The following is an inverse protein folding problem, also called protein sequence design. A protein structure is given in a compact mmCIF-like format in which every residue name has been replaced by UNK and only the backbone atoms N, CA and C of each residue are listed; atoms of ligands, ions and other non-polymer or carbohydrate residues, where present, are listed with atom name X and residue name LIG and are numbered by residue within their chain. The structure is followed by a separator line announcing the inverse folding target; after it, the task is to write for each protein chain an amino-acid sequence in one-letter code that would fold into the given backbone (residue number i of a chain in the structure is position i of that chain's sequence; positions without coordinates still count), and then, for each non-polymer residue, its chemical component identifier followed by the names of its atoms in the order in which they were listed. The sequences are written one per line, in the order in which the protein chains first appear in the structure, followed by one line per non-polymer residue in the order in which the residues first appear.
data_IF_901614679567
#
_entry.id   IF_901614679567
#
_cell.length_a   1.000
_cell.length_b   1.000
_cell.length_c   1.000
_cell.angle_alpha   90.00
_cell.angle_beta   90.00
_cell.angle_gamma   90.00
#
_symmetry.space_group_name_H-M   'P 1'
#
loop_
_entity.id
_entity.type
_entity.pdbx_description
1 polymer ?
#
# COMPACT_ATOMS: atom_id res chain seq x y z
N UNK A 1 15.54 0.57 -42.62
CA UNK A 1 14.84 2.09 -41.59
C UNK A 1 15.38 2.48 -40.31
N UNK A 2 16.17 2.85 -40.14
CA UNK A 2 16.54 2.88 -38.92
C UNK A 2 15.72 4.05 -38.61
N UNK A 3 15.34 3.80 -36.82
CA UNK A 3 14.48 4.84 -35.88
C UNK A 3 15.64 5.51 -34.66
N UNK A 4 16.57 6.61 -35.10
CA UNK A 4 16.98 7.13 -34.19
C UNK A 4 16.54 7.37 -32.93
N UNK A 5 16.82 6.95 -31.84
CA UNK A 5 15.91 7.91 -30.90
C UNK A 5 16.88 8.95 -30.18
N UNK A 6 16.13 9.83 -30.37
CA UNK A 6 16.62 11.44 -29.93
C UNK A 6 16.30 11.50 -28.43
N UNK A 7 17.66 11.56 -27.96
CA UNK A 7 17.22 11.67 -25.82
C UNK A 7 17.27 12.97 -26.17
N UNK A 8 15.93 13.13 -26.00
CA UNK A 8 15.25 14.65 -25.45
C UNK A 8 16.04 15.07 -23.87
N UNK A 9 16.81 15.82 -23.69
CA UNK A 9 17.21 16.28 -22.72
C UNK A 9 16.74 17.79 -22.21
N UNK A 10 15.31 17.52 -21.46
CA UNK A 10 14.47 18.78 -20.92
C UNK A 10 15.79 19.34 -19.85
N UNK A 11 15.34 20.75 -20.08
CA UNK A 11 16.63 21.47 -19.78
C UNK A 11 16.31 21.62 -17.89
N UNK A 12 16.83 21.52 -16.22
CA UNK A 12 16.50 21.70 -15.77
C UNK A 12 15.67 22.89 -15.61
N UNK A 13 14.19 22.80 -14.88
CA UNK A 13 13.88 24.22 -14.66
C UNK A 13 14.06 25.37 -13.86
N UNK A 14 14.36 26.65 -13.62
CA UNK A 14 15.28 27.36 -13.14
C UNK A 14 15.02 27.07 -11.26
N UNK A 15 15.97 27.32 -10.48
CA UNK A 15 15.92 27.76 -9.37
C UNK A 15 15.63 29.21 -9.15
N UNK A 16 15.14 28.69 -7.46
CA UNK A 16 14.59 30.05 -6.78
C UNK A 16 13.37 30.54 -7.06
N UNK A 17 12.02 31.56 -6.39
CA UNK A 17 11.84 32.04 -5.39
C UNK A 17 10.79 32.45 -5.30
N UNK A 18 10.29 33.06 -3.91
CA UNK A 18 10.55 33.15 -2.80
C UNK A 18 9.13 33.72 -1.63
N UNK A 19 9.64 33.65 -0.33
CA UNK A 19 8.30 33.97 0.47
C UNK A 19 7.65 35.18 0.24
N UNK A 20 6.54 35.30 0.50
CA UNK A 20 6.14 36.71 0.64
C UNK A 20 6.18 37.59 1.42
N UNK A 21 6.74 39.22 1.06
CA UNK A 21 6.43 40.45 2.38
C UNK A 21 5.34 40.70 2.46
N UNK A 22 4.41 40.61 4.05
CA UNK A 22 3.32 40.80 3.73
C UNK A 22 3.40 42.53 4.79
N UNK A 23 3.16 43.47 3.83
CA UNK A 23 3.12 44.53 4.30
C UNK A 23 1.56 44.90 5.19
N UNK A 24 1.25 45.13 6.47
CA UNK A 24 0.28 45.46 7.40
C UNK A 24 -0.86 46.46 6.94
N UNK A 25 -2.00 46.17 7.01
CA UNK A 25 -3.10 46.62 7.24
C UNK A 25 -4.36 46.57 6.62
N UNK A 26 -5.04 46.08 7.64
CA UNK A 26 -6.54 45.49 7.85
C UNK A 26 -6.75 44.36 8.97
N UNK A 27 -7.50 44.06 10.21
CA UNK A 27 -7.72 42.89 11.12
C UNK A 27 -8.62 42.01 10.34
N UNK A 28 -8.69 41.09 9.84
CA UNK A 28 -9.55 40.00 9.70
C UNK A 28 -9.74 39.50 11.15
N UNK A 29 -11.18 39.09 11.35
CA UNK A 29 -12.15 38.47 12.93
C UNK A 29 -11.14 37.22 12.87
N UNK A 30 -11.22 36.64 13.82
CA UNK A 30 -9.78 35.12 13.84
C UNK A 30 -10.62 34.48 12.94
N UNK A 31 -10.35 33.94 12.02
CA UNK A 31 -10.14 32.98 10.91
C UNK A 31 -9.81 31.67 12.50
N UNK A 32 -10.78 30.81 12.05
CA UNK A 32 -10.53 29.12 12.79
C UNK A 32 -8.90 28.80 12.03
N UNK A 33 -8.17 29.08 12.67
CA UNK A 33 -7.01 28.69 12.31
C UNK A 33 -6.30 27.28 12.47
N UNK A 34 -7.45 26.67 11.78
CA UNK A 34 -6.48 25.18 11.97
C UNK A 34 -5.52 25.63 10.76
N UNK A 35 -4.32 24.75 11.60
CA UNK A 35 -3.23 24.78 9.87
C UNK A 35 -3.81 24.44 8.77
N UNK A 36 -3.39 24.70 7.60
CA UNK A 36 -3.38 24.56 6.25
C UNK A 36 -2.80 23.14 6.00
N UNK A 37 -3.07 21.93 5.79
CA UNK A 37 -2.11 21.01 5.47
C UNK A 37 -1.55 21.83 3.94
N UNK A 38 -0.40 21.21 4.02
CA UNK A 38 0.41 21.61 2.73
C UNK A 38 0.03 20.25 2.14
N UNK A 39 -0.17 20.41 0.61
CA UNK A 39 -0.71 19.47 -0.16
C UNK A 39 -0.06 19.79 -1.66
N UNK A 40 0.39 17.92 -2.38
CA UNK A 40 1.22 17.72 -3.02
C UNK A 40 0.82 17.07 -4.20
N UNK A 41 0.01 17.76 -5.09
CA UNK A 41 -0.94 16.58 -6.25
C UNK A 41 -2.68 16.14 -5.56
N UNK A 42 -2.88 15.13 -4.91
CA UNK A 42 -3.80 14.47 -3.88
C UNK A 42 -3.31 14.24 -2.86
N UNK A 43 -2.10 14.27 -2.72
CA UNK A 43 -0.94 13.98 -1.08
C UNK A 43 -1.43 14.94 -0.29
N UNK A 44 -1.49 15.08 1.32
CA UNK A 44 -0.95 15.85 1.98
C UNK A 44 0.03 15.34 2.36
N UNK A 45 0.93 16.52 2.85
CA UNK A 45 2.25 16.32 3.29
C UNK A 45 2.35 16.74 4.97
N UNK A 46 2.66 15.69 5.13
CA UNK A 46 2.90 15.84 7.17
C UNK A 46 4.68 15.73 7.42
N UNK A 47 4.68 15.95 8.38
CA UNK A 47 5.83 16.06 9.18
C UNK A 47 6.97 16.86 9.14
N UNK A 48 8.36 16.98 8.98
CA UNK A 48 9.04 17.99 8.33
C UNK A 48 10.12 17.87 8.14
N UNK A 49 10.21 18.90 6.47
CA UNK A 49 11.83 18.24 6.07
C UNK A 49 13.06 18.07 6.81
N UNK A 50 14.28 17.32 6.21
CA UNK A 50 14.76 17.44 6.63
C UNK A 50 16.17 17.05 5.68
N UNK A 51 17.66 17.92 5.96
CA UNK A 51 18.30 16.90 4.62
C UNK A 51 18.83 15.97 4.23
N UNK A 52 18.46 14.91 5.50
CA UNK A 52 18.40 13.66 4.94
C UNK A 52 17.20 12.93 3.98
N UNK A 53 16.02 14.37 4.11
CA UNK A 53 14.81 13.43 3.54
C UNK A 53 14.79 14.28 1.70
N UNK A 54 15.43 15.01 2.09
CA UNK A 54 15.93 15.68 0.94
C UNK A 54 16.64 14.84 -0.13
N UNK A 55 18.05 14.42 0.05
CA UNK A 55 19.03 13.74 -0.08
C UNK A 55 17.99 12.68 -0.51
N UNK A 56 17.36 11.97 0.24
CA UNK A 56 17.14 10.50 0.03
C UNK A 56 15.87 10.88 -1.06
N UNK A 57 15.20 11.84 -1.62
CA UNK A 57 14.18 12.04 -2.50
C UNK A 57 15.36 12.12 -4.06
N UNK A 58 16.35 12.70 -4.20
CA UNK A 58 17.50 12.36 -5.30
C UNK A 58 17.67 10.91 -5.53
N UNK A 59 17.54 9.88 -4.37
CA UNK A 59 18.27 8.39 -4.66
C UNK A 59 17.74 7.69 -5.40
N UNK A 60 18.40 7.29 -6.72
CA UNK A 60 17.71 6.61 -7.65
C UNK A 60 16.58 5.13 -7.56
N UNK A 61 15.64 4.81 -7.13
CA UNK A 61 14.77 3.85 -7.19
C UNK A 61 14.56 3.11 -8.61
N UNK A 62 14.83 1.60 -8.71
CA UNK A 62 14.21 0.67 -9.83
C UNK A 62 13.17 -0.05 -9.38
N UNK A 63 11.94 0.51 -9.53
CA UNK A 63 10.40 -0.01 -9.74
C UNK A 63 10.15 -1.04 -10.77
N UNK A 64 9.65 -2.46 -10.51
CA UNK A 64 9.07 -2.58 -11.85
C UNK A 64 7.65 -2.30 -11.96
N UNK A 65 7.09 -1.34 -13.14
CA UNK A 65 6.03 -1.23 -13.69
C UNK A 65 5.19 -1.72 -13.97
N UNK A 66 3.80 -2.02 -13.80
CA UNK A 66 3.31 -2.84 -14.88
C UNK A 66 1.11 -2.59 -14.39
N UNK A 67 0.48 -3.29 -14.97
CA UNK A 67 -0.81 -2.86 -15.46
C UNK A 67 -1.92 -3.97 -14.51
N UNK A 68 -2.89 -3.73 -13.99
CA UNK A 68 -3.79 -4.61 -13.45
C UNK A 68 -4.99 -4.34 -14.44
N UNK A 69 -5.66 -5.45 -14.57
CA UNK A 69 -6.61 -5.72 -15.81
C UNK A 69 -8.04 -6.02 -15.35
N UNK A 70 -8.17 -6.30 -13.75
CA UNK A 70 -9.15 -7.03 -13.29
C UNK A 70 -9.22 -9.02 -13.04
N UNK A 71 -10.15 -9.40 -12.63
CA UNK A 71 -10.33 -10.72 -12.42
C UNK A 71 -10.85 -11.81 -13.71
N UNK A 72 -10.92 -11.12 -15.09
CA UNK A 72 -10.65 -11.54 -16.81
C UNK A 72 -9.27 -12.57 -17.00
N UNK A 73 -9.71 -12.89 -17.93
CA UNK A 73 -8.42 -13.95 -18.27
C UNK A 73 -7.09 -13.39 -18.49
N UNK A 74 -6.81 -11.99 -18.32
CA UNK A 74 -5.35 -11.82 -17.86
C UNK A 74 -5.59 -10.51 -16.90
N UNK A 75 -5.21 -11.36 -15.60
CA UNK A 75 -5.20 -10.70 -13.95
C UNK A 75 -4.33 -9.24 -14.08
N UNK A 76 -3.18 -9.95 -14.30
CA UNK A 76 -1.86 -7.97 -14.60
C UNK A 76 -1.22 -8.91 -15.52
N UNK A 77 0.07 -7.47 -15.56
CA UNK A 77 1.07 -7.92 -16.32
C UNK A 77 1.68 -8.80 -16.16
N UNK A 78 2.51 -9.96 -17.54
CA UNK A 78 2.84 -10.98 -17.51
C UNK A 78 3.82 -11.13 -17.01
N UNK A 79 4.67 -12.50 -16.69
CA UNK A 79 5.82 -12.86 -16.59
C UNK A 79 6.58 -12.00 -18.09
N UNK A 80 7.95 -11.07 -18.23
CA UNK A 80 8.57 -11.06 -19.41
C UNK A 80 8.33 -9.89 -19.65
N UNK A 81 6.72 -9.21 -19.14
CA UNK A 81 6.29 -7.97 -20.12
C UNK A 81 6.51 -6.84 -18.80
N UNK A 82 7.10 -7.14 -17.64
CA UNK A 82 7.47 -5.74 -16.40
C UNK A 82 8.11 -5.18 -17.00
N UNK A 83 8.28 -3.63 -16.98
CA UNK A 83 9.39 -2.85 -17.08
C UNK A 83 10.02 -2.68 -15.78
N UNK A 84 11.01 -2.86 -15.70
CA UNK A 84 11.66 -1.80 -14.86
C UNK A 84 12.26 -0.87 -15.21
N UNK A 85 11.67 0.51 -14.38
CA UNK A 85 12.21 1.60 -14.34
C UNK A 85 13.07 2.40 -13.87
N UNK A 86 13.81 3.11 -13.78
CA UNK A 86 15.06 3.41 -12.78
C UNK A 86 14.51 5.21 -12.94
N UNK A 87 14.21 5.65 -11.77
CA UNK A 87 14.24 7.41 -11.15
C UNK A 87 13.94 7.42 -10.04
N UNK A 88 14.75 8.77 -9.75
CA UNK A 88 15.19 9.67 -8.21
C UNK A 88 13.69 9.13 -7.44
N UNK A 89 13.63 9.21 -5.93
CA UNK A 89 12.07 9.10 -5.44
C UNK A 89 11.20 9.82 -5.89
N UNK A 90 12.28 11.71 -5.78
CA UNK A 90 10.68 12.64 -6.24
C UNK A 90 10.29 12.51 -7.42
N UNK A 91 10.63 12.05 -8.63
CA UNK A 91 10.19 11.44 -10.09
C UNK A 91 8.69 10.52 -9.97
N UNK A 92 9.26 9.60 -8.48
CA UNK A 92 8.06 8.30 -8.10
C UNK A 92 7.12 8.95 -7.25
N UNK A 93 7.04 10.21 -7.07
CA UNK A 93 6.39 11.16 -6.06
C UNK A 93 5.55 11.92 -7.24
N UNK A 94 6.45 12.63 -8.03
CA UNK A 94 5.29 13.41 -8.94
C UNK A 94 4.63 12.56 -9.58
N UNK A 95 5.29 11.79 -10.00
CA UNK A 95 4.80 10.80 -11.23
C UNK A 95 4.73 11.63 -12.68
N UNK A 96 3.53 10.99 -13.15
CA UNK A 96 3.40 11.89 -14.65
C UNK A 96 1.16 12.05 -14.41
N UNK A 97 1.43 13.32 -15.28
CA UNK A 97 0.02 13.39 -15.89
C UNK A 97 -0.67 12.41 -16.15
N UNK A 98 -2.53 12.38 -16.02
CA UNK A 98 -3.01 11.65 -16.74
C UNK A 98 -3.74 12.50 -18.24
N UNK A 99 -4.06 11.11 -18.98
CA UNK A 99 -4.52 11.59 -20.40
C UNK A 99 -6.27 10.98 -20.46
N UNK A 100 -6.40 11.35 -21.88
CA UNK A 100 -7.91 11.23 -22.09
C UNK A 100 -8.32 8.90 -21.96
N UNK A 101 -7.23 8.19 -22.14
CA UNK A 101 -7.16 7.05 -22.00
C UNK A 101 -6.39 6.24 -20.55
N UNK A 102 -5.79 7.43 -20.22
CA UNK A 102 -4.91 6.60 -18.79
C UNK A 102 -5.21 7.86 -17.47
N UNK A 103 -5.07 7.25 -16.10
CA UNK A 103 -5.39 7.86 -15.27
C UNK A 103 -3.36 8.56 -15.22
N UNK A 104 -3.63 9.87 -13.84
CA UNK A 104 -2.62 9.99 -13.62
C UNK A 104 -1.96 8.77 -12.92
N UNK A 105 -0.28 8.90 -12.41
CA UNK A 105 0.13 7.83 -12.09
C UNK A 105 1.36 8.70 -10.95
N UNK A 106 1.92 8.38 -9.65
CA UNK A 106 2.97 8.14 -8.89
C UNK A 106 2.18 8.65 -8.03
N UNK A 107 3.16 8.69 -6.53
CA UNK A 107 2.92 8.37 -5.22
C UNK A 107 1.74 9.28 -4.59
N UNK A 108 1.84 10.17 -5.57
CA UNK A 108 1.04 11.67 -4.76
C UNK A 108 -0.46 11.70 -5.60
N UNK A 109 -0.18 10.64 -6.46
CA UNK A 109 -1.87 10.85 -6.77
C UNK A 109 -2.62 9.82 -6.78
N UNK A 110 -4.02 10.17 -6.11
CA UNK A 110 -4.93 9.38 -5.92
C UNK A 110 -6.15 9.03 -7.03
N UNK A 111 -6.04 8.27 -8.18
CA UNK A 111 -7.04 7.80 -8.93
C UNK A 111 -8.22 7.10 -8.48
N UNK A 112 -9.12 7.36 -8.30
CA UNK A 112 -10.16 6.40 -7.58
C UNK A 112 -11.38 5.88 -9.00
N UNK A 113 -11.34 4.39 -9.00
CA UNK A 113 -11.61 3.85 -10.10
C UNK A 113 -12.52 2.71 -9.47
N UNK A 114 -13.62 2.74 -10.61
CA UNK A 114 -14.86 2.04 -9.79
C UNK A 114 -14.66 0.29 -9.38
N UNK A 115 -13.43 -0.12 -10.70
CA UNK A 115 -12.97 -1.46 -10.86
C UNK A 115 -11.19 -1.66 -10.02
N UNK A 116 -11.20 -2.52 -9.54
CA UNK A 116 -10.02 -2.70 -8.84
C UNK A 116 -8.83 -3.11 -9.67
N UNK A 117 -8.63 -1.77 -11.00
CA UNK A 117 -7.52 -1.67 -12.49
C UNK A 117 -6.91 -0.30 -12.01
N UNK A 118 -5.83 -0.81 -12.90
CA UNK A 118 -4.58 0.61 -12.99
C UNK A 118 -3.29 0.57 -13.18
N UNK A 119 -2.91 1.08 -13.03
CA UNK A 119 -1.38 1.64 -12.87
C UNK A 119 -0.80 0.43 -11.64
N UNK A 120 0.36 -0.12 -11.67
CA UNK A 120 0.74 -1.07 -10.24
C UNK A 120 2.72 -0.76 -10.21
N UNK A 121 2.89 -1.16 -9.63
CA UNK A 121 4.46 -1.12 -9.26
C UNK A 121 4.59 -2.55 -8.01
N UNK A 122 5.80 -2.99 -8.70
CA UNK A 122 6.69 -4.02 -7.42
C UNK A 122 7.93 -3.13 -7.21
N UNK A 123 7.82 -3.11 -5.46
CA UNK A 123 9.29 -2.35 -5.10
C UNK A 123 10.40 -2.76 -5.27
N UNK A 124 10.76 -3.93 -6.11
CA UNK A 124 12.45 -3.75 -6.48
C UNK A 124 11.93 -3.92 -8.15
N UNK A 125 13.17 -4.52 -8.33
CA UNK A 125 13.83 -5.07 -9.82
C UNK A 125 13.87 -6.58 -9.77
N UNK A 126 13.60 -7.33 -10.69
CA UNK A 126 13.97 -8.56 -11.26
C UNK A 126 14.58 -9.18 -12.23
N UNK A 127 14.94 -10.55 -12.32
CA UNK A 127 15.81 -11.08 -13.81
C UNK A 127 14.67 -11.09 -14.68
N UNK A 128 14.67 -10.69 -15.86
CA UNK A 128 13.76 -11.47 -17.12
C UNK A 128 12.66 -10.79 -16.63
N UNK A 129 12.10 -9.32 -16.46
CA UNK A 129 11.08 -8.99 -15.95
C UNK A 129 9.81 -9.68 -15.09
N UNK A 130 10.32 -10.73 -14.45
CA UNK A 130 9.55 -11.59 -13.73
C UNK A 130 8.86 -11.52 -12.47
N UNK A 131 7.75 -11.26 -12.22
CA UNK A 131 7.18 -10.74 -11.09
C UNK A 131 6.96 -12.40 -10.63
N UNK A 132 8.01 -12.75 -9.94
CA UNK A 132 8.59 -13.72 -8.65
C UNK A 132 9.44 -13.43 -7.80
N UNK A 133 9.02 -14.24 -6.65
CA UNK A 133 10.07 -14.18 -5.54
C UNK A 133 11.31 -13.96 -5.75
N UNK A 134 11.60 -15.74 -6.49
CA UNK A 134 12.89 -15.78 -6.93
C UNK A 134 13.64 -15.32 -7.49
N UNK A 135 12.60 -14.72 -8.55
CA UNK A 135 13.45 -13.28 -9.52
C UNK A 135 14.12 -12.21 -9.10
N UNK A 136 13.47 -12.03 -7.91
CA UNK A 136 13.67 -10.85 -7.17
C UNK A 136 15.05 -10.43 -7.15
N UNK A 137 15.34 -9.44 -7.53
CA UNK A 137 16.95 -8.85 -7.06
C UNK A 137 17.06 -7.79 -6.22
N UNK A 138 16.64 -6.83 -6.41
CA UNK A 138 17.38 -5.42 -5.50
C UNK A 138 15.82 -5.11 -4.87
N UNK A 139 15.65 -4.77 -4.07
CA UNK A 139 14.24 -4.24 -3.14
C UNK A 139 14.73 -2.61 -3.12
N UNK A 140 13.81 -1.35 -3.17
CA UNK A 140 13.94 -0.28 -3.21
C UNK A 140 12.97 0.49 -2.14
N UNK A 141 12.20 -0.42 -1.62
CA UNK A 141 11.11 0.08 -0.44
C UNK A 141 10.69 -1.35 0.20
N UNK A 142 10.10 -1.19 1.69
CA UNK A 142 9.27 -1.72 2.09
C UNK A 142 8.01 -1.59 2.19
N UNK A 143 7.13 -2.42 1.38
CA UNK A 143 5.35 -2.39 1.34
C UNK A 143 4.69 -3.04 2.57
N UNK A 144 3.93 -2.67 3.01
CA UNK A 144 3.31 -3.56 3.36
C UNK A 144 1.81 -3.08 3.20
N UNK A 145 0.75 -3.79 3.39
CA UNK A 145 -1.14 -3.57 3.40
C UNK A 145 -1.78 -4.23 4.61
N UNK A 146 -2.02 -2.87 5.00
CA UNK A 146 -2.62 -2.96 6.20
C UNK A 146 -4.29 -3.15 6.04
N UNK A 147 -4.83 -4.13 6.59
CA UNK A 147 -6.25 -4.65 6.24
C UNK A 147 -6.60 -5.36 7.59
N UNK A 148 -6.39 -5.21 8.52
CA UNK A 148 -6.24 -5.53 9.77
C UNK A 148 -7.33 -4.59 10.65
N UNK A 149 -7.87 -3.69 10.23
CA UNK A 149 -8.58 -2.78 11.04
C UNK A 149 -7.84 -2.18 11.98
N UNK A 150 -6.29 -1.74 11.84
CA UNK A 150 -5.48 -0.26 12.61
C UNK A 150 -5.78 0.53 11.86
N UNK A 151 -6.26 1.93 12.80
CA UNK A 151 -6.26 3.04 12.22
C UNK A 151 -5.77 4.12 11.69
N UNK A 152 -5.89 4.11 10.45
CA UNK A 152 -5.28 5.05 9.50
C UNK A 152 -4.69 6.21 10.63
N UNK A 153 -5.44 7.09 11.11
CA UNK A 153 -4.86 8.26 11.77
C UNK A 153 -3.72 8.20 12.86
N UNK A 154 -3.93 7.18 13.96
CA UNK A 154 -2.99 6.63 14.72
C UNK A 154 -2.02 6.30 13.88
N UNK A 155 -1.59 5.63 12.41
CA UNK A 155 -0.89 5.10 11.87
C UNK A 155 0.00 6.38 11.53
N UNK A 156 -0.24 7.13 11.16
CA UNK A 156 0.23 8.61 10.65
C UNK A 156 1.32 9.31 12.04
N UNK A 157 0.16 9.34 13.11
CA UNK A 157 0.67 9.98 14.27
C UNK A 157 2.11 9.20 14.31
N UNK A 158 1.73 7.75 14.37
CA UNK A 158 3.08 6.91 14.60
C UNK A 158 4.20 6.97 13.93
N UNK A 159 3.98 7.06 12.72
CA UNK A 159 4.77 6.86 11.58
C UNK A 159 5.30 8.41 12.02
N UNK A 160 4.87 9.68 12.10
CA UNK A 160 5.26 10.36 12.11
C UNK A 160 5.82 10.92 13.53
N UNK A 161 5.73 10.13 14.40
CA UNK A 161 6.47 10.01 15.84
C UNK A 161 7.69 9.32 15.50
N UNK A 162 7.94 8.46 14.80
CA UNK A 162 9.12 7.51 14.73
C UNK A 162 10.13 8.32 13.77
N UNK A 163 9.81 9.69 13.06
CA UNK A 163 10.78 10.22 12.08
C UNK A 163 10.99 9.33 10.93
N UNK A 164 10.30 8.72 10.33
CA UNK A 164 9.96 7.58 9.07
C UNK A 164 9.59 8.66 7.98
N UNK A 165 10.61 8.28 6.87
CA UNK A 165 9.49 8.62 5.56
C UNK A 165 8.68 7.45 5.02
N UNK A 166 7.55 8.12 4.80
CA UNK A 166 6.36 7.26 4.30
C UNK A 166 5.90 7.22 3.54
N UNK A 167 5.11 6.61 2.64
CA UNK A 167 4.20 7.23 1.67
C UNK A 167 3.01 6.13 2.06
N UNK A 168 2.04 6.66 2.45
CA UNK A 168 0.71 6.59 2.84
C UNK A 168 -0.72 6.75 2.12
N UNK A 169 -1.21 5.60 1.37
CA UNK A 169 -2.64 5.63 0.60
C UNK A 169 -3.51 4.64 0.95
N UNK A 170 -4.91 5.34 0.71
CA UNK A 170 -5.79 3.78 0.98
C UNK A 170 -5.71 2.84 -0.15
N UNK A 171 -6.89 2.15 0.21
CA UNK A 171 -7.07 1.06 -0.80
C UNK A 171 -8.58 1.42 -1.10
N UNK A 172 -8.72 0.69 -2.71
CA UNK A 172 -10.20 0.33 -3.33
C UNK A 172 -11.43 -0.03 -1.72
N UNK A 173 -11.27 -0.57 -1.31
CA UNK A 173 -11.54 -1.22 0.16
C UNK A 173 -11.74 -0.54 1.18
N UNK A 174 -11.33 0.50 1.25
CA UNK A 174 -10.88 1.41 2.36
C UNK A 174 -12.68 1.30 2.89
N UNK A 175 -13.06 2.18 4.10
CA UNK A 175 -13.76 2.72 4.69
C UNK A 175 -15.36 1.45 4.81
N UNK A 176 -14.89 0.19 3.56
CA UNK A 176 -15.87 -0.99 3.68
C UNK A 176 -16.38 -2.02 4.89
N UNK A 177 -17.43 -2.17 5.25
CA UNK A 177 -17.48 -3.35 6.32
C UNK A 177 -16.87 -4.40 5.47
N UNK A 178 -16.65 -5.83 7.12
CA UNK A 178 -16.19 -7.35 6.32
C UNK A 178 -16.87 -7.54 5.47
N UNK A 179 -16.59 -8.22 4.54
CA UNK A 179 -17.07 -8.90 3.64
C UNK A 179 -17.64 -10.19 4.11
N UNK A 180 -18.84 -10.79 3.50
CA UNK A 180 -19.48 -11.92 4.23
C UNK A 180 -18.42 -13.33 4.09
N UNK A 181 -18.73 -14.39 4.96
CA UNK A 181 -18.02 -15.17 5.66
C UNK A 181 -18.47 -16.40 4.58
N UNK A 182 -17.49 -17.05 4.21
CA UNK A 182 -18.42 -18.41 3.70
C UNK A 182 -18.24 -19.45 4.63
N UNK A 183 -19.75 -19.86 4.69
CA UNK A 183 -20.39 -20.52 5.47
C UNK A 183 -19.57 -21.64 6.36
N UNK A 184 -19.70 -22.37 5.31
CA UNK A 184 -19.06 -24.20 5.38
C UNK A 184 -17.77 -23.81 5.73
N UNK A 185 -16.53 -22.96 5.21
CA UNK A 185 -15.44 -22.51 5.49
C UNK A 185 -15.46 -22.17 6.98
N UNK A 186 -16.25 -21.14 7.55
CA UNK A 186 -16.19 -21.21 9.17
C UNK A 186 -16.76 -22.23 9.74
N UNK A 187 -17.30 -23.24 9.45
CA UNK A 187 -17.92 -24.45 10.26
C UNK A 187 -16.62 -25.68 10.17
N UNK A 188 -15.93 -25.64 8.91
CA UNK A 188 -15.29 -26.43 9.20
C UNK A 188 -13.70 -26.25 9.69
N UNK A 189 -13.08 -25.02 9.87
CA UNK A 189 -12.20 -24.28 10.28
C UNK A 189 -12.19 -24.39 11.53
N UNK A 190 -13.20 -24.28 12.20
CA UNK A 190 -13.67 -24.24 14.12
C UNK A 190 -14.13 -25.40 13.99
N UNK A 191 -14.47 -26.60 13.08
CA UNK A 191 -14.86 -27.74 13.61
C UNK A 191 -15.96 -28.06 14.94
N UNK A 192 -17.36 -27.16 14.32
CA UNK A 192 -18.15 -26.79 14.87
C UNK A 192 -19.38 -27.59 14.81
N UNK A 193 -20.62 -27.94 14.95
CA UNK A 193 -21.67 -28.44 14.26
C UNK A 193 -22.40 -27.21 13.59
N UNK A 194 -22.77 -27.26 12.54
CA UNK A 194 -23.89 -25.59 12.44
C UNK A 194 -25.02 -25.17 12.98
N UNK A 195 -25.53 -25.86 13.71
CA UNK A 195 -26.44 -25.59 15.30
C UNK A 195 -25.33 -24.84 16.04
N UNK A 196 -24.09 -24.74 16.18
CA UNK A 196 -23.86 -23.82 16.87
C UNK A 196 -22.70 -23.02 16.72
N UNK A 197 -23.07 -22.50 15.58
CA UNK A 197 -22.48 -21.26 14.91
C UNK A 197 -23.38 -20.00 15.81
N UNK A 198 -22.74 -19.51 16.39
CA UNK A 198 -23.32 -17.83 16.92
C UNK A 198 -22.23 -16.87 16.70
N UNK A 199 -22.75 -15.75 17.25
CA UNK A 199 -21.53 -14.26 17.06
C UNK A 199 -20.46 -14.51 17.91
N UNK A 200 -20.31 -15.23 18.72
CA UNK A 200 -18.45 -15.65 19.33
C UNK A 200 -17.77 -16.44 18.21
N UNK A 201 -18.64 -17.63 17.86
CA UNK A 201 -17.95 -18.59 16.94
C UNK A 201 -17.51 -17.88 15.66
N UNK A 202 -18.38 -16.87 14.64
CA UNK A 202 -17.61 -15.72 13.99
C UNK A 202 -16.28 -14.95 14.21
N UNK A 203 -16.28 -14.51 16.09
CA UNK A 203 -15.24 -13.74 16.72
C UNK A 203 -13.91 -14.87 16.45
N UNK A 204 -14.43 -15.67 16.80
CA UNK A 204 -13.44 -16.63 17.28
C UNK A 204 -12.48 -17.01 15.75
N UNK A 205 -13.27 -17.18 14.75
CA UNK A 205 -12.98 -17.45 13.42
C UNK A 205 -12.03 -16.78 12.72
N UNK A 206 -12.44 -15.16 13.19
CA UNK A 206 -11.37 -14.08 12.32
C UNK A 206 -10.53 -13.80 13.27
N UNK A 207 -10.36 -14.08 14.78
CA UNK A 207 -9.21 -14.17 15.24
C UNK A 207 -8.09 -15.41 15.07
N UNK A 208 -8.36 -16.79 14.43
CA UNK A 208 -7.75 -17.72 14.74
C UNK A 208 -6.77 -17.74 13.33
N UNK A 209 -8.81 -18.03 12.43
CA UNK A 209 -8.11 -18.79 10.93
C UNK A 209 -7.83 -17.39 9.99
N UNK A 210 -8.55 -16.80 10.40
CA UNK A 210 -8.96 -15.28 9.29
C UNK A 210 -7.29 -14.66 9.05
N UNK A 211 -6.51 -14.58 7.96
CA UNK A 211 -5.52 -13.86 7.45
C UNK A 211 -5.01 -12.81 7.50
N UNK A 212 -6.21 -12.26 7.61
CA UNK A 212 -5.83 -10.56 7.98
C UNK A 212 -5.56 -10.07 9.55
N UNK A 213 -5.65 -10.67 10.46
CA UNK A 213 -5.69 -10.53 11.68
C UNK A 213 -5.99 -9.63 12.18
N UNK A 214 -7.65 -9.48 12.50
CA UNK A 214 -8.34 -8.47 12.97
C UNK A 214 -7.77 -8.16 14.63
N UNK A 215 -8.21 -6.69 14.19
CA UNK A 215 -7.61 -5.61 15.92
C UNK A 215 -8.97 -6.62 16.88
N UNK A 216 -8.60 -6.86 17.47
CA UNK A 216 -9.80 -7.26 19.01
C UNK A 216 -10.94 -6.24 19.54
N UNK A 217 -10.45 -5.14 19.39
CA UNK A 217 -11.49 -3.96 19.46
C UNK A 217 -12.45 -3.71 18.08
N UNK A 218 -12.00 -4.53 16.80
CA UNK A 218 -12.87 -4.27 15.25
C UNK A 218 -13.74 -5.95 15.60
N UNK A 219 -12.63 -7.02 16.11
CA UNK A 219 -13.71 -8.45 16.26
C UNK A 219 -14.85 -8.20 17.12
N UNK A 220 -14.57 -7.20 18.22
CA UNK A 220 -15.32 -7.42 19.39
C UNK A 220 -17.15 -6.43 18.64
N UNK A 221 -16.96 -5.95 18.11
CA UNK A 221 -17.99 -5.26 17.15
C UNK A 221 -18.52 -5.93 16.26
N UNK A 222 -18.47 -6.96 15.93
CA UNK A 222 -18.67 -7.98 14.33
C UNK A 222 -20.11 -8.99 15.36
N UNK A 223 -21.31 -8.83 14.13
CA UNK A 223 -22.20 -9.53 14.55
C UNK A 223 -22.94 -9.98 13.20
N UNK A 224 -23.76 -11.01 13.68
CA UNK A 224 -24.05 -12.06 12.67
C UNK A 224 -25.21 -11.51 11.85
N UNK A 225 -25.80 -10.55 10.94
CA UNK A 225 -27.03 -10.43 10.42
C UNK A 225 -28.33 -11.39 9.83
N UNK A 226 -27.15 -12.54 8.87
CA UNK A 226 -28.09 -13.42 8.34
C UNK A 226 -26.61 -14.86 8.62
N UNK A 227 -27.08 -15.75 9.16
CA UNK A 227 -26.16 -17.09 9.19
C UNK A 227 -26.18 -18.23 8.42
N UNK A 228 -26.74 -17.50 7.12
CA UNK A 228 -27.23 -18.46 5.96
C UNK A 228 -28.04 -18.16 4.96
N UNK A 229 -27.15 -16.88 4.86
CA UNK A 229 -27.34 -15.87 3.65
C UNK A 229 -27.32 -16.95 1.97
N UNK A 230 -28.17 -17.01 1.19
CA UNK A 230 -27.74 -17.42 0.11
C UNK A 230 -27.48 -16.35 -1.11
N UNK A 231 -26.09 -17.05 -2.21
CA UNK A 231 -25.54 -15.98 -2.75
C UNK A 231 -25.02 -16.93 -3.83
N UNK A 232 -24.87 -15.97 -5.26
CA UNK A 232 -24.49 -17.01 -6.00
C UNK A 232 -22.87 -18.07 -6.24
N UNK A 233 -22.00 -17.53 -5.04
CA UNK A 233 -21.06 -17.86 -4.47
C UNK A 233 -21.06 -19.57 -3.35
N UNK A 234 -22.39 -19.73 -3.30
CA UNK A 234 -22.89 -20.62 -1.84
C UNK A 234 -23.48 -19.61 -0.60
N UNK A 235 -23.75 -20.07 -0.14
CA UNK A 235 -24.01 -20.06 1.54
C UNK A 235 -22.97 -19.20 2.08
N UNK A 236 -23.40 -17.78 3.12
CA UNK A 236 -22.37 -17.25 3.42
C UNK A 236 -22.82 -16.73 4.86
N UNK A 237 -22.69 -16.66 6.04
CA UNK A 237 -22.72 -15.65 7.31
C UNK A 237 -22.47 -14.21 6.07
N UNK A 238 -23.88 -13.56 7.01
CA UNK A 238 -23.43 -12.08 6.46
C UNK A 238 -22.98 -11.49 7.97
N UNK A 239 -22.41 -10.47 8.29
CA UNK A 239 -22.27 -9.97 9.35
C UNK A 239 -22.64 -8.24 9.42
N UNK A 240 -22.45 -7.38 10.25
CA UNK A 240 -22.31 -6.20 10.34
C UNK A 240 -21.06 -6.15 10.87
N UNK A 241 -20.36 -4.99 10.59
CA UNK A 241 -19.04 -5.06 11.38
C UNK A 241 -18.89 -3.46 11.33
N UNK A 242 -18.30 -2.50 11.78
CA UNK A 242 -17.58 -1.17 11.77
C UNK A 242 -16.94 -0.82 9.99
N UNK A 243 -16.55 0.22 10.16
CA UNK A 243 -16.00 0.50 8.67
C UNK A 243 -14.41 -0.21 8.77
N UNK A 244 -14.09 -0.55 7.80
CA UNK A 244 -12.11 -0.86 7.99
C UNK A 244 -11.67 -0.10 7.61
N UNK A 245 -10.64 0.80 8.04
CA UNK A 245 -9.52 1.41 7.72
C UNK A 245 -8.81 0.44 7.00
N UNK A 246 -8.55 0.67 5.59
CA UNK A 246 -7.59 -0.54 4.69
C UNK A 246 -6.56 0.77 3.80
N UNK A 247 -5.40 0.69 4.13
CA UNK A 247 -4.58 1.26 3.66
C UNK A 247 -2.71 0.66 3.66
N UNK A 248 -2.30 1.62 2.43
CA UNK A 248 -0.59 0.68 2.60
C UNK A 248 -0.30 1.65 2.71
N UNK A 249 1.25 1.16 3.39
CA UNK A 249 2.33 1.65 3.82
C UNK A 249 3.77 1.42 2.70
N UNK A 250 4.15 2.77 2.26
CA UNK A 250 5.85 2.40 1.44
C UNK A 250 6.79 2.75 2.21
N UNK A 251 7.72 2.39 2.37
CA UNK A 251 8.79 2.74 3.37
C UNK A 251 9.90 3.03 2.57
N UNK A 252 10.17 3.70 1.48
CA UNK A 252 11.69 3.31 0.80
C UNK A 252 12.66 3.76 1.52
N UNK A 253 13.81 3.04 1.39
CA UNK A 253 14.85 2.54 1.60
C UNK A 253 16.15 3.63 1.74
N UNK A 254 16.59 3.56 2.40
CA UNK A 254 17.97 4.54 2.58
C UNK A 254 18.94 3.91 1.87
N UNK A 255 19.17 2.58 1.71
CA UNK A 255 19.98 2.05 0.61
C UNK A 255 19.18 0.50 0.03
N UNK A 256 19.08 0.38 -1.61
CA UNK A 256 18.32 -0.33 -1.84
C UNK A 256 19.37 -2.17 -1.23
N UNK A 257 18.30 -2.88 -0.85
CA UNK A 257 18.79 -4.23 0.07
C UNK A 257 18.85 -5.39 -1.47
N UNK A 258 20.19 -5.99 -1.91
CA UNK A 258 20.14 -6.74 -2.79
C UNK A 258 19.84 -8.06 -2.04
N UNK A 259 18.56 -8.96 -2.38
CA UNK A 259 17.91 -10.35 -1.61
C UNK A 259 19.77 -11.05 -1.61
N UNK A 260 20.11 -11.18 -2.77
CA UNK A 260 21.39 -11.90 -2.60
C UNK A 260 22.50 -12.24 -1.75
N UNK A 261 22.78 -10.67 -1.18
CA UNK A 261 23.62 -10.61 0.20
C UNK A 261 22.73 -10.55 1.26
N UNK A 262 21.54 -11.15 1.68
CA UNK A 262 21.09 -11.33 2.78
C UNK A 262 21.60 -11.94 3.15
N UNK A 263 21.62 -13.60 2.72
CA UNK A 263 22.05 -14.54 3.22
C UNK A 263 22.60 -16.17 2.00
N UNK A 264 23.29 -17.00 2.53
CA UNK A 264 24.47 -17.76 1.30
C UNK A 264 23.02 -18.40 0.53
N UNK A 265 21.69 -18.90 0.95
CA UNK A 265 20.96 -19.62 0.32
C UNK A 265 19.81 -18.76 -0.37
N UNK A 266 19.01 -18.69 -1.50
CA UNK A 266 18.16 -18.24 -1.71
C UNK A 266 16.97 -18.15 -0.85
N UNK A 267 16.20 -19.56 -0.39
CA UNK A 267 15.31 -19.48 0.46
C UNK A 267 15.39 -18.46 1.37
N UNK A 268 16.77 -19.00 2.28
CA UNK A 268 17.49 -18.39 3.72
C UNK A 268 16.99 -16.78 3.47
N UNK A 269 17.40 -15.91 2.00
CA UNK A 269 17.44 -14.99 1.97
C UNK A 269 15.74 -14.28 1.76
N UNK A 270 15.17 -15.26 1.48
CA UNK A 270 13.24 -14.90 1.50
C UNK A 270 13.16 -14.77 2.47
N UNK A 271 13.60 -15.13 3.69
CA UNK A 271 12.93 -15.62 4.91
C UNK A 271 13.32 -14.66 5.94
N UNK A 272 14.86 -13.90 5.88
CA UNK A 272 15.48 -12.97 6.08
C UNK A 272 14.71 -11.67 5.50
N UNK A 273 14.08 -11.83 4.39
CA UNK A 273 13.32 -10.18 3.81
C UNK A 273 12.20 -10.42 4.38
N UNK A 274 11.55 -11.43 4.44
CA UNK A 274 10.11 -11.82 5.58
C UNK A 274 9.73 -11.31 6.97
N UNK A 275 11.33 -11.67 7.36
CA UNK A 275 11.48 -11.47 8.94
C UNK A 275 11.75 -9.86 8.71
N UNK A 276 12.27 -9.02 8.14
CA UNK A 276 12.50 -7.75 8.27
C UNK A 276 10.89 -6.92 7.58
N UNK A 277 10.20 -7.44 6.91
CA UNK A 277 9.05 -6.80 6.65
C UNK A 277 7.84 -7.10 7.93
N UNK A 278 8.08 -8.10 8.56
CA UNK A 278 7.37 -8.37 9.57
C UNK A 278 8.11 -7.94 11.49
N UNK A 279 9.00 -7.83 10.87
CA UNK A 279 9.75 -6.56 12.30
C UNK A 279 9.64 -5.64 12.04
N UNK A 280 9.31 -4.91 10.78
CA UNK A 280 8.81 -3.51 10.75
C UNK A 280 7.43 -3.40 11.13
N UNK A 281 6.56 -4.29 10.83
CA UNK A 281 5.19 -4.56 10.73
C UNK A 281 4.87 -4.53 12.41
N UNK A 282 5.30 -5.47 12.66
CA UNK A 282 4.97 -6.01 14.75
C UNK A 282 5.71 -5.21 15.07
N UNK A 283 7.40 -5.41 15.56
CA UNK A 283 8.17 -4.82 16.43
C UNK A 283 8.35 -3.12 16.19
N UNK A 284 8.19 -2.71 15.18
CA UNK A 284 8.14 -0.92 14.70
C UNK A 284 7.00 -0.68 14.98
N UNK A 285 5.78 -0.71 13.70
CA UNK A 285 4.91 -0.33 13.95
C UNK A 285 3.44 -0.70 14.83
N UNK A 286 3.77 -2.28 15.29
CA UNK A 286 2.70 -2.44 16.50
C UNK A 286 1.65 -2.78 15.82
N UNK A 287 1.65 -3.09 13.94
CA UNK A 287 0.21 -3.43 13.61
C UNK A 287 0.06 -5.13 13.13
N UNK A 288 -0.91 -5.39 12.83
CA UNK A 288 -1.16 -6.72 11.88
C UNK A 288 -1.20 -6.22 10.43
N UNK A 289 -0.96 -6.81 9.62
CA UNK A 289 -1.00 -6.72 8.35
C UNK A 289 -0.72 -7.94 7.41
N UNK A 290 -1.07 -7.90 5.97
CA UNK A 290 -1.78 -8.77 4.83
C UNK A 290 -0.34 -9.68 4.68
N UNK A 291 0.20 -10.66 5.29
CA UNK A 291 1.35 -11.63 4.86
C UNK A 291 1.81 -11.84 3.77
N UNK A 292 0.83 -11.77 3.01
CA UNK A 292 1.19 -12.04 1.38
C UNK A 292 2.50 -10.32 0.72
N UNK A 293 2.45 -9.79 2.26
CA UNK A 293 3.39 -8.38 1.43
C UNK A 293 4.61 -8.96 2.10
N UNK A 294 5.53 -9.92 2.95
CA UNK A 294 6.43 -10.66 3.22
C UNK A 294 7.44 -11.05 1.22
N UNK A 295 6.14 -11.26 0.43
CA UNK A 295 6.83 -11.76 -1.01
C UNK A 295 7.12 -10.50 -1.79
N UNK A 296 8.60 -10.08 -2.01
CA UNK A 296 9.28 -9.29 -2.43
C UNK A 296 8.69 -9.47 -3.64
N UNK A 297 7.79 -10.03 -4.53
CA UNK A 297 7.13 -9.77 -5.67
C UNK A 297 6.13 -8.93 -5.80
N UNK A 298 5.25 -8.62 -4.16
CA UNK A 298 4.45 -7.80 -3.88
C UNK A 298 3.86 -6.92 -5.16
N UNK A 299 2.65 -6.82 -5.59
CA UNK A 299 2.57 -5.54 -6.59
C UNK A 299 1.62 -4.34 -5.61
N UNK A 300 1.70 -3.23 -5.77
CA UNK A 300 1.53 -2.02 -4.93
C UNK A 300 0.45 -1.42 -6.35
N UNK A 301 -0.40 -0.51 -5.84
CA UNK A 301 -1.13 0.45 -6.91
C UNK A 301 -0.40 1.81 -6.59
N UNK A 302 -0.44 2.47 -7.89
CA UNK A 302 -0.41 3.75 -7.81
C UNK A 302 -0.94 4.30 -8.83
#
# INVERSE_FOLDING_TARGET
MQLTTEINTATPPPSVIGIPDVQADSDPLPENDEPQLETFNDADLLGTETDAYLAMLDQPATLMTGVLWGAKDRRNTQDGDWLPVTRPWVNWLIGGEGDKNNAPWGFTHHPVNKAKEGACVVLGSSVGKARKANAMQTMYAMGLDIDSGASLDSMLDKVEDLGLFCIVYTTHSHGKALSPLPRDTVIQKLKIKPDELDDSKVREYLRVFDKNRYEESFIARVKITDARKETKAGEVIEVSSPPLDKYRLIFPLANPVNIRDLAETRGAALDVWEDKITGLARETLGVHFDTSCTDPSRLFFT
#
